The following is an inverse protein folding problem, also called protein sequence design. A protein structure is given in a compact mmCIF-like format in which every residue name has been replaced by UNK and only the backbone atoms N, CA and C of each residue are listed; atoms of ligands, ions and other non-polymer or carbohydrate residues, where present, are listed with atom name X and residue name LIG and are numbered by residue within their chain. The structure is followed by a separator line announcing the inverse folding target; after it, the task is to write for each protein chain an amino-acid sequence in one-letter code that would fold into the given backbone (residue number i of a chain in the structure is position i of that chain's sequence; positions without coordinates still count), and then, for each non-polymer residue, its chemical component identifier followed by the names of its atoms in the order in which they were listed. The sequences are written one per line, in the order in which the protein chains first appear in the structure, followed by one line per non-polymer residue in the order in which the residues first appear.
data_IF_115462642772
#
_entry.id   IF_115462642772
#
_cell.length_a   1.000
_cell.length_b   1.000
_cell.length_c   1.000
_cell.angle_alpha   90.00
_cell.angle_beta   90.00
_cell.angle_gamma   90.00
#
_symmetry.space_group_name_H-M   'P 1'
#
loop_
_entity.id
_entity.type
_entity.pdbx_description
1 polymer ?
#
# COMPACT_ATOMS: atom_id res chain seq x y z
N UNK A 1 -6.38 26.31 22.96
CA UNK A 1 -6.99 26.36 24.47
C UNK A 1 -5.44 27.79 25.17
N UNK A 2 -4.36 27.33 24.79
CA UNK A 2 -3.46 27.84 25.28
C UNK A 2 -3.13 29.45 25.11
N UNK A 3 -4.06 29.91 23.88
CA UNK A 3 -4.13 31.10 23.83
C UNK A 3 -4.88 31.88 24.75
N UNK A 4 -5.90 31.61 25.47
CA UNK A 4 -6.84 31.95 26.44
C UNK A 4 -5.88 32.28 27.59
N UNK A 5 -5.00 31.71 28.34
CA UNK A 5 -3.92 32.05 29.33
C UNK A 5 -3.30 32.56 30.00
N UNK A 6 -2.66 33.44 29.05
CA UNK A 6 -1.75 34.25 29.25
C UNK A 6 -2.40 36.06 29.69
N UNK A 7 -3.41 35.77 28.90
CA UNK A 7 -4.00 37.45 29.15
C UNK A 7 -5.24 36.70 30.61
N UNK A 8 -4.11 37.43 31.53
CA UNK A 8 -5.21 37.40 33.08
C UNK A 8 -6.67 38.02 32.74
N UNK A 9 -7.56 37.90 34.06
CA UNK A 9 -8.45 38.54 33.55
C UNK A 9 -8.41 39.63 33.41
N UNK A 10 -8.94 40.80 31.93
CA UNK A 10 -9.17 41.97 32.45
C UNK A 10 -10.03 42.23 33.45
N UNK A 11 -9.57 42.89 34.39
CA UNK A 11 -10.46 43.49 35.31
C UNK A 11 -10.97 44.86 35.15
N UNK A 12 -12.00 44.83 34.61
CA UNK A 12 -12.20 46.31 33.96
C UNK A 12 -13.32 46.82 35.10
N UNK A 13 -12.93 48.07 35.89
CA UNK A 13 -13.57 48.58 37.35
C UNK A 13 -15.29 48.36 37.35
N UNK A 14 -15.79 47.62 38.18
CA UNK A 14 -17.52 47.54 38.17
C UNK A 14 -18.09 49.07 38.38
N UNK A 15 -18.80 49.34 37.65
CA UNK A 15 -19.89 50.40 37.57
C UNK A 15 -21.43 49.94 38.13
N UNK A 16 -21.87 50.57 39.20
CA UNK A 16 -22.82 49.65 39.76
C UNK A 16 -24.21 49.79 39.05
N UNK A 17 -24.98 48.41 39.14
CA UNK A 17 -25.59 47.55 38.61
C UNK A 17 -27.19 48.69 38.30
N UNK A 18 -27.42 49.78 37.85
CA UNK A 18 -28.61 50.92 38.09
C UNK A 18 -29.55 50.15 36.73
N UNK A 19 -30.72 49.99 37.48
CA UNK A 19 -31.78 49.25 37.02
C UNK A 19 -32.65 50.15 36.00
N UNK A 20 -32.59 49.80 34.25
CA UNK A 20 -32.93 50.17 33.62
C UNK A 20 -34.50 51.33 33.08
N UNK A 21 -34.70 50.47 34.14
CA UNK A 21 -36.34 50.65 34.28
C UNK A 21 -36.87 51.81 35.14
N UNK A 22 -35.72 52.35 36.02
CA UNK A 22 -35.76 53.54 36.47
C UNK A 22 -35.22 54.65 36.26
N UNK A 23 -34.49 54.82 34.74
CA UNK A 23 -33.95 55.86 33.75
C UNK A 23 -35.21 56.11 33.02
N UNK A 24 -35.75 55.03 32.34
CA UNK A 24 -36.70 55.59 31.67
C UNK A 24 -37.90 56.06 32.10
N UNK A 25 -38.48 55.92 33.50
CA UNK A 25 -39.34 56.09 34.24
C UNK A 25 -38.95 58.22 34.45
N UNK A 26 -37.39 57.89 34.62
CA UNK A 26 -37.38 59.61 34.88
C UNK A 26 -37.42 60.47 33.63
N UNK A 27 -37.43 59.93 32.55
CA UNK A 27 -36.68 60.39 31.37
C UNK A 27 -38.54 61.28 30.74
N UNK A 28 -39.74 60.28 30.98
CA UNK A 28 -40.91 60.15 30.61
C UNK A 28 -42.08 60.74 31.52
N UNK A 29 -41.76 60.66 32.74
CA UNK A 29 -42.43 61.13 33.83
C UNK A 29 -42.98 63.09 33.67
N UNK A 30 -41.72 63.68 33.11
CA UNK A 30 -42.20 65.31 33.23
C UNK A 30 -42.92 65.59 32.03
N UNK A 31 -42.69 64.90 30.89
CA UNK A 31 -43.84 65.11 29.51
C UNK A 31 -45.06 64.55 29.66
N UNK A 32 -45.01 63.67 30.29
CA UNK A 32 -46.41 63.04 31.06
C UNK A 32 -47.12 63.68 31.91
N UNK A 33 -46.33 64.40 32.77
CA UNK A 33 -46.69 64.89 34.05
C UNK A 33 -47.57 66.25 33.20
N UNK A 34 -46.49 67.05 31.78
CA UNK A 34 -47.05 68.20 31.51
C UNK A 34 -48.56 68.15 30.63
N UNK A 35 -48.43 66.28 30.00
CA UNK A 35 -49.50 66.49 29.75
C UNK A 35 -50.84 66.17 30.49
N UNK A 36 -50.86 65.39 31.76
CA UNK A 36 -51.64 65.03 32.74
C UNK A 36 -52.60 66.10 32.74
N UNK A 37 -51.64 67.40 33.13
CA UNK A 37 -52.35 68.89 33.25
C UNK A 37 -52.85 69.58 32.64
N UNK A 38 -52.58 69.40 30.94
CA UNK A 38 -53.62 69.62 30.16
C UNK A 38 -54.69 68.68 30.40
N UNK A 39 -54.78 67.84 30.48
CA UNK A 39 -56.27 66.73 30.19
C UNK A 39 -56.80 67.37 32.05
N UNK A 40 -56.30 67.79 32.76
CA UNK A 40 -56.87 68.54 33.99
C UNK A 40 -57.37 69.88 33.73
N UNK A 41 -57.38 70.69 32.99
CA UNK A 41 -57.60 71.79 32.03
C UNK A 41 -58.78 70.96 31.17
N UNK A 42 -58.91 70.44 30.77
CA UNK A 42 -59.88 69.91 29.88
C UNK A 42 -61.03 69.26 30.26
N UNK A 43 -61.15 68.93 32.13
CA UNK A 43 -62.09 68.15 32.96
C UNK A 43 -62.36 69.70 33.82
N UNK A 44 -62.18 70.85 33.53
CA UNK A 44 -62.37 71.87 34.13
C UNK A 44 -62.42 72.30 35.59
N UNK A 45 -61.16 71.53 35.88
CA UNK A 45 -60.38 71.55 37.87
C UNK A 45 -59.83 72.98 37.92
N UNK A 46 -58.95 73.26 36.45
CA UNK A 46 -58.38 74.65 36.17
C UNK A 46 -59.30 75.40 35.21
N UNK A 47 -59.17 76.72 35.50
CA UNK A 47 -60.15 77.50 34.77
C UNK A 47 -59.70 77.97 33.35
N UNK A 48 -59.28 76.89 32.07
CA UNK A 48 -58.36 77.42 30.84
C UNK A 48 -59.49 76.52 30.12
N UNK A 49 -60.26 77.04 29.27
CA UNK A 49 -61.02 76.43 28.45
C UNK A 49 -60.39 75.72 27.44
N UNK A 50 -59.63 74.78 27.10
CA UNK A 50 -59.11 74.16 25.97
C UNK A 50 -60.00 72.76 25.28
N UNK A 51 -59.95 73.01 23.86
CA UNK A 51 -60.74 72.20 23.19
C UNK A 51 -59.96 71.35 22.97
N UNK A 52 -60.97 70.13 22.69
CA UNK A 52 -60.34 68.85 22.44
C UNK A 52 -59.27 68.52 21.58
N UNK A 53 -59.73 68.71 20.33
CA UNK A 53 -58.60 69.05 19.51
C UNK A 53 -57.19 69.41 19.87
N UNK A 54 -57.01 69.99 20.85
CA UNK A 54 -55.78 70.58 21.35
C UNK A 54 -54.89 69.36 22.04
N UNK A 55 -56.16 68.63 22.99
CA UNK A 55 -55.79 67.70 24.04
C UNK A 55 -55.34 65.85 23.06
N UNK A 56 -55.59 65.86 21.52
CA UNK A 56 -55.57 65.10 21.01
C UNK A 56 -54.37 65.03 20.19
N UNK A 57 -54.18 66.36 19.74
CA UNK A 57 -52.74 66.51 19.35
C UNK A 57 -51.83 66.64 20.11
N UNK A 58 -52.01 67.07 21.18
CA UNK A 58 -50.72 67.10 22.47
C UNK A 58 -50.51 65.27 22.77
N UNK A 59 -51.28 64.70 22.78
CA UNK A 59 -51.50 62.96 22.65
C UNK A 59 -50.45 62.28 21.93
N UNK A 60 -50.99 62.70 20.44
CA UNK A 60 -50.14 62.33 19.19
C UNK A 60 -48.71 63.14 19.63
N UNK A 61 -48.24 63.73 20.24
CA UNK A 61 -46.68 64.29 20.32
C UNK A 61 -46.15 63.31 21.51
N UNK A 62 -47.18 63.20 22.39
CA UNK A 62 -46.67 62.64 23.48
C UNK A 62 -46.09 60.95 23.31
N UNK A 63 -47.08 60.69 22.14
CA UNK A 63 -47.00 59.13 21.69
C UNK A 63 -45.65 59.11 20.60
N UNK A 64 -45.31 59.96 19.87
CA UNK A 64 -43.79 60.11 18.69
C UNK A 64 -43.31 60.22 19.86
N UNK A 65 -43.05 61.12 21.23
CA UNK A 65 -41.96 61.21 22.16
C UNK A 65 -41.21 59.80 23.28
N UNK A 66 -42.96 59.53 23.74
CA UNK A 66 -42.57 58.19 23.78
C UNK A 66 -41.90 56.82 23.05
N UNK A 67 -42.26 57.40 22.16
CA UNK A 67 -41.54 56.18 20.85
C UNK A 67 -40.00 56.56 20.42
N UNK A 68 -39.55 58.13 20.46
CA UNK A 68 -38.29 58.50 20.19
C UNK A 68 -37.47 58.28 22.09
N UNK A 69 -38.35 58.08 23.27
CA UNK A 69 -37.45 57.90 24.56
C UNK A 69 -37.09 56.33 24.51
N UNK A 70 -37.66 55.30 23.75
CA UNK A 70 -37.17 54.36 23.66
C UNK A 70 -35.99 54.18 23.06
N UNK A 71 -35.24 55.03 22.38
CA UNK A 71 -34.54 55.29 21.21
C UNK A 71 -33.17 56.34 21.76
N UNK A 72 -33.67 56.98 23.35
CA UNK A 72 -32.79 58.16 24.13
C UNK A 72 -31.36 57.37 24.47
N UNK A 73 -30.44 58.12 23.93
CA UNK A 73 -28.98 57.93 24.96
C UNK A 73 -28.35 57.39 26.09
N UNK A 74 -29.50 57.88 26.74
CA UNK A 74 -29.80 57.26 28.76
C UNK A 74 -30.04 55.43 28.74
N UNK A 75 -31.28 55.09 27.70
CA UNK A 75 -31.20 53.93 27.81
C UNK A 75 -30.25 52.75 26.89
N UNK A 76 -29.45 53.50 25.65
CA UNK A 76 -28.14 53.33 25.42
C UNK A 76 -27.25 53.26 26.43
N UNK A 77 -27.24 54.05 27.24
CA UNK A 77 -25.93 53.92 28.12
C UNK A 77 -26.20 52.78 29.26
N UNK A 78 -27.72 52.44 29.57
CA UNK A 78 -28.18 51.34 30.81
C UNK A 78 -27.85 50.59 29.91
N UNK A 79 -27.82 50.24 28.57
CA UNK A 79 -28.04 48.64 27.80
C UNK A 79 -26.98 48.44 28.01
N UNK A 80 -25.86 49.57 27.81
CA UNK A 80 -24.25 48.98 27.52
C UNK A 80 -23.73 48.61 28.99
N UNK A 81 -23.99 49.66 29.97
CA UNK A 81 -24.10 49.07 31.48
C UNK A 81 -24.37 47.43 31.47
N UNK A 82 -25.74 46.99 31.29
CA UNK A 82 -25.91 46.02 31.39
C UNK A 82 -25.49 44.53 30.19
N UNK A 83 -24.91 45.16 29.27
CA UNK A 83 -24.17 44.19 28.35
C UNK A 83 -22.75 44.52 28.85
N UNK A 84 -21.98 45.16 29.94
CA UNK A 84 -20.85 45.21 29.76
C UNK A 84 -19.96 43.93 30.00
N UNK A 85 -20.39 42.47 30.29
CA UNK A 85 -19.79 41.27 30.33
C UNK A 85 -19.46 41.11 28.40
N UNK A 86 -20.97 41.34 27.60
CA UNK A 86 -20.74 40.85 25.93
C UNK A 86 -19.46 41.83 25.46
N UNK A 87 -19.52 43.64 26.26
CA UNK A 87 -18.52 43.75 25.72
C UNK A 87 -17.16 43.81 26.26
N UNK A 88 -17.31 43.42 27.22
CA UNK A 88 -15.54 42.62 27.86
C UNK A 88 -14.90 41.31 27.06
N UNK A 89 -16.43 40.20 26.69
CA UNK A 89 -16.22 39.30 25.67
C UNK A 89 -15.34 39.97 23.96
N UNK A 90 -16.15 40.82 23.66
CA UNK A 90 -15.91 41.33 22.26
C UNK A 90 -14.59 41.73 22.14
N UNK A 91 -14.23 42.65 23.40
CA UNK A 91 -12.85 43.19 23.06
C UNK A 91 -11.62 42.74 23.39
N UNK A 92 -12.01 41.38 24.26
CA UNK A 92 -11.33 40.19 24.77
C UNK A 92 -10.96 39.23 23.07
N UNK A 93 -12.03 39.21 22.72
CA UNK A 93 -11.79 38.93 20.86
C UNK A 93 -11.02 39.63 20.32
N UNK A 94 -11.36 40.78 19.94
CA UNK A 94 -11.00 42.15 19.51
C UNK A 94 -8.83 42.15 19.41
N UNK A 95 -8.91 42.25 20.74
CA UNK A 95 -7.54 42.16 21.04
C UNK A 95 -6.84 40.48 20.58
N UNK A 96 -7.27 39.62 20.97
CA UNK A 96 -6.66 38.55 20.24
C UNK A 96 -6.64 38.15 18.86
N UNK A 97 -7.62 38.56 18.27
CA UNK A 97 -7.88 38.95 16.78
C UNK A 97 -6.52 39.63 16.14
N UNK A 98 -6.48 41.31 16.79
CA UNK A 98 -5.31 42.10 16.44
C UNK A 98 -4.02 41.64 16.68
N UNK A 99 -3.76 40.35 17.95
CA UNK A 99 -2.59 40.62 18.53
C UNK A 99 -1.22 40.43 17.83
N UNK A 100 0.06 41.63 17.86
CA UNK A 100 0.96 41.86 17.44
C UNK A 100 2.02 41.52 18.33
N UNK A 101 3.02 40.59 18.02
CA UNK A 101 4.09 40.27 18.84
C UNK A 101 5.18 40.89 18.41
N UNK A 102 5.77 42.23 18.78
CA UNK A 102 7.09 42.55 18.78
C UNK A 102 8.04 42.23 20.08
N UNK A 103 9.01 41.05 19.47
CA UNK A 103 10.20 40.40 20.50
C UNK A 103 9.71 39.49 21.29
N UNK A 104 9.22 39.55 22.72
CA UNK A 104 8.94 39.26 23.65
C UNK A 104 7.34 39.29 24.18
N UNK A 105 6.71 40.90 23.46
CA UNK A 105 5.75 40.86 24.35
C UNK A 105 4.49 40.87 23.19
N UNK A 106 3.38 40.41 23.83
CA UNK A 106 2.08 40.23 22.97
C UNK A 106 0.96 41.09 23.41
N UNK A 107 0.88 42.38 22.23
CA UNK A 107 0.01 43.56 22.20
C UNK A 107 -0.76 43.51 21.09
N UNK A 108 -2.27 44.53 21.69
CA UNK A 108 -3.10 44.49 20.13
C UNK A 108 -2.56 45.65 19.43
N UNK A 109 -3.33 45.47 18.16
CA UNK A 109 -2.34 46.54 17.06
C UNK A 109 -3.45 47.65 16.76
N UNK A 110 -4.53 46.75 16.94
CA UNK A 110 -5.72 47.74 16.82
C UNK A 110 -6.33 48.92 17.77
N UNK A 111 -6.24 49.40 17.55
CA UNK A 111 -6.79 50.49 18.48
C UNK A 111 -7.87 50.83 19.18
N UNK A 112 -8.00 50.89 20.87
CA UNK A 112 -9.18 50.91 21.35
C UNK A 112 -10.51 51.76 20.87
N UNK A 113 -10.13 53.08 20.74
CA UNK A 113 -11.11 54.08 19.97
C UNK A 113 -11.48 53.46 18.76
N UNK A 114 -10.74 52.88 17.97
CA UNK A 114 -11.59 52.36 16.69
C UNK A 114 -12.72 50.91 17.17
N UNK A 115 -12.25 50.39 17.81
CA UNK A 115 -13.20 49.56 18.69
C UNK A 115 -14.40 49.94 19.15
N UNK A 116 -14.10 50.99 20.19
CA UNK A 116 -15.04 51.67 21.13
C UNK A 116 -15.94 52.25 19.88
N UNK A 117 -15.64 53.22 18.61
CA UNK A 117 -16.53 53.81 18.08
C UNK A 117 -17.13 52.50 17.12
N UNK A 118 -17.10 51.73 16.81
CA UNK A 118 -17.58 50.46 15.86
C UNK A 118 -18.61 50.07 17.14
N UNK A 119 -18.01 49.75 17.96
CA UNK A 119 -19.13 48.50 19.21
C UNK A 119 -20.55 49.98 19.25
N UNK A 120 -20.19 51.46 19.92
CA UNK A 120 -21.00 52.32 19.66
C UNK A 120 -22.16 52.77 18.95
N UNK A 121 -21.61 52.41 17.70
CA UNK A 121 -22.63 52.38 16.55
C UNK A 121 -23.79 51.46 16.85
N UNK A 122 -23.18 50.28 17.07
CA UNK A 122 -24.25 49.18 17.53
C UNK A 122 -25.24 49.76 17.90
N UNK A 123 -24.38 49.70 19.53
CA UNK A 123 -25.32 49.90 20.50
C UNK A 123 -26.85 51.43 20.61
N UNK A 124 -26.03 52.25 19.85
CA UNK A 124 -26.92 53.33 19.40
C UNK A 124 -27.06 53.69 18.16
N UNK A 125 -28.36 54.27 17.26
CA UNK A 125 -28.70 54.82 16.34
C UNK A 125 -28.58 56.64 16.77
N UNK A 126 -26.99 57.38 16.70
CA UNK A 126 -27.02 58.57 16.85
C UNK A 126 -27.60 59.44 15.64
N UNK A 127 -28.42 58.52 14.65
CA UNK A 127 -28.86 59.38 14.01
C UNK A 127 -30.58 59.78 14.09
N UNK A 128 -30.82 58.57 14.73
CA UNK A 128 -32.22 58.91 15.24
C UNK A 128 -32.55 59.69 16.30
N UNK A 129 -31.49 59.71 17.12
CA UNK A 129 -31.87 60.82 18.63
C UNK A 129 -30.96 61.87 17.85
N UNK A 130 -30.83 62.75 16.79
CA UNK A 130 -30.45 64.10 16.28
C UNK A 130 -31.49 64.47 15.58
N UNK A 131 -32.16 63.25 14.93
CA UNK A 131 -33.07 63.78 14.09
C UNK A 131 -34.79 63.70 15.19
N UNK A 132 -34.51 63.34 15.85
CA UNK A 132 -35.41 63.74 17.37
C UNK A 132 -35.76 64.98 17.62
N UNK A 133 -34.51 65.62 17.90
CA UNK A 133 -34.14 67.50 17.99
C UNK A 133 -34.92 68.18 17.11
N UNK A 134 -34.81 67.62 15.67
CA UNK A 134 -35.94 68.56 15.02
C UNK A 134 -37.43 68.37 14.44
N UNK A 135 -37.62 66.61 14.97
CA UNK A 135 -38.74 66.54 14.90
C UNK A 135 -40.36 67.18 15.88
N UNK A 136 -39.35 67.33 16.91
CA UNK A 136 -40.41 67.46 18.15
C UNK A 136 -40.85 68.98 17.80
N UNK A 137 -40.32 70.43 17.38
CA UNK A 137 -40.71 71.77 17.20
C UNK A 137 -41.64 71.78 15.87
N UNK A 138 -40.79 70.89 14.81
CA UNK A 138 -41.95 70.63 13.92
C UNK A 138 -42.80 70.04 13.78
N UNK A 139 -43.55 68.99 14.53
CA UNK A 139 -44.88 68.65 15.26
C UNK A 139 -45.44 69.75 15.95
N UNK A 140 -44.87 70.24 17.25
CA UNK A 140 -45.03 71.75 17.46
C UNK A 140 -45.63 72.57 16.50
N UNK A 141 -45.25 73.03 15.54
CA UNK A 141 -45.73 73.98 14.24
C UNK A 141 -46.61 73.33 14.02
N UNK A 142 -46.76 71.80 13.31
CA UNK A 142 -47.99 71.23 12.51
C UNK A 142 -49.19 71.15 13.46
N UNK A 143 -48.68 71.17 14.55
CA UNK A 143 -50.03 70.79 15.48
C UNK A 143 -50.51 72.35 15.65
N UNK A 144 -50.00 73.30 15.96
CA UNK A 144 -50.51 74.59 15.83
C UNK A 144 -51.34 75.12 14.55
N UNK A 145 -50.92 74.26 13.09
CA UNK A 145 -50.98 74.80 11.75
C UNK A 145 -52.66 74.08 11.87
N UNK A 146 -52.60 72.13 12.75
CA UNK A 146 -53.94 71.66 12.30
C UNK A 146 -55.13 72.31 13.67
N UNK A 147 -54.75 72.73 14.28
CA UNK A 147 -55.78 73.01 15.88
C UNK A 147 -56.28 74.92 14.96
N UNK A 148 -55.41 75.24 14.26
CA UNK A 148 -56.44 76.95 13.88
C UNK A 148 -57.06 76.41 13.15
N UNK A 149 -56.65 75.11 11.91
CA UNK A 149 -57.29 74.76 10.78
C UNK A 149 -58.84 74.34 11.52
N UNK A 150 -58.98 73.55 12.34
CA UNK A 150 -59.74 72.81 13.17
C UNK A 150 -60.86 74.42 13.38
N UNK A 151 -59.95 75.09 14.11
CA UNK A 151 -60.77 76.59 14.81
C UNK A 151 -61.67 77.26 13.91
N UNK A 152 -61.03 76.87 12.50
CA UNK A 152 -61.85 78.44 11.60
C UNK A 152 -63.39 78.01 11.37
N UNK A 153 -64.21 79.21 11.94
CA UNK A 153 -65.62 79.32 11.72
C UNK A 153 -65.81 79.32 10.02
N UNK A 154 -66.67 79.06 9.61
CA UNK A 154 -67.50 79.42 8.17
C UNK A 154 -68.41 80.61 8.39
N UNK A 155 -67.37 81.43 8.32
CA UNK A 155 -67.67 82.73 8.10
C UNK A 155 -68.61 83.38 7.46
N UNK A 156 -70.09 83.48 7.72
CA UNK A 156 -71.55 83.79 7.74
C UNK A 156 -72.10 85.05 7.89
N UNK A 157 -71.97 86.13 6.68
CA UNK A 157 -72.00 87.47 6.94
C UNK A 157 -73.96 87.77 7.36
N UNK A 158 -74.42 86.70 8.25
CA UNK A 158 -75.88 86.86 7.98
C UNK A 158 -75.97 87.92 8.94
N UNK A 159 -75.75 87.80 10.34
CA UNK A 159 -75.59 88.05 11.27
C UNK A 159 -74.39 88.91 11.95
N UNK A 160 -74.41 90.34 12.25
CA UNK A 160 -73.40 91.18 13.20
C UNK A 160 -73.01 90.46 14.68
N UNK A 161 -73.83 90.07 15.37
CA UNK A 161 -73.77 88.99 16.34
C UNK A 161 -73.03 87.43 16.67
N UNK A 162 -73.70 86.60 15.04
CA UNK A 162 -72.72 86.28 14.68
C UNK A 162 -71.59 86.01 14.96
N UNK A 163 -71.79 86.78 13.94
CA UNK A 163 -69.75 87.16 13.30
C UNK A 163 -68.86 87.77 14.32
N UNK A 164 -69.60 88.63 15.70
CA UNK A 164 -68.74 88.92 16.82
C UNK A 164 -68.26 87.41 17.47
N UNK A 165 -69.23 86.75 17.49
CA UNK A 165 -68.72 85.64 18.39
C UNK A 165 -68.00 84.22 17.78
N UNK A 166 -68.02 84.59 16.41
CA UNK A 166 -67.06 83.31 15.09
C UNK A 166 -65.73 84.51 15.67
N UNK A 167 -65.77 85.15 15.29
CA UNK A 167 -64.30 86.11 15.87
C UNK A 167 -63.77 85.85 17.38
N UNK A 168 -64.66 85.40 18.16
CA UNK A 168 -64.15 85.52 19.69
C UNK A 168 -63.69 84.08 19.44
N UNK A 169 -64.27 82.75 19.06
CA UNK A 169 -64.44 81.24 18.82
C UNK A 169 -62.95 81.24 18.11
N UNK A 170 -62.73 82.41 17.05
CA UNK A 170 -61.07 82.46 15.91
C UNK A 170 -60.19 82.46 17.00
N UNK A 171 -60.24 83.41 17.54
CA UNK A 171 -59.22 83.81 18.66
C UNK A 171 -58.69 83.15 19.56
N UNK A 172 -59.79 82.74 20.24
CA UNK A 172 -59.44 81.98 21.46
C UNK A 172 -59.34 80.27 20.93
N UNK A 173 -59.38 79.79 19.81
CA UNK A 173 -58.62 78.78 18.85
C UNK A 173 -57.05 78.81 18.36
N UNK A 174 -56.97 80.22 18.11
CA UNK A 174 -55.40 80.69 17.96
C UNK A 174 -54.84 80.82 18.98
N UNK A 175 -55.44 81.21 20.00
CA UNK A 175 -54.45 81.35 21.67
C UNK A 175 -54.45 80.11 22.06
N UNK A 176 -55.09 78.78 22.17
CA UNK A 176 -55.47 77.90 22.27
C UNK A 176 -54.29 76.71 21.88
N UNK A 177 -53.95 77.01 20.07
CA UNK A 177 -53.41 76.27 19.46
C UNK A 177 -51.64 76.55 20.09
N UNK A 178 -51.79 77.84 20.23
CA UNK A 178 -50.22 78.02 20.78
C UNK A 178 -48.96 77.41 22.02
N UNK A 179 -50.55 76.78 22.65
CA UNK A 179 -49.63 76.05 23.32
C UNK A 179 -49.23 74.53 23.25
N UNK A 180 -49.68 74.17 21.49
CA UNK A 180 -49.22 73.14 20.90
C UNK A 180 -47.58 73.44 20.80
N UNK A 181 -47.83 74.64 20.26
CA UNK A 181 -45.75 75.33 20.07
C UNK A 181 -44.76 74.76 21.09
N UNK A 182 -45.92 75.46 21.99
CA UNK A 182 -44.94 75.74 23.54
C UNK A 182 -44.60 74.46 24.24
N UNK A 183 -45.67 73.42 23.79
CA UNK A 183 -45.55 71.83 24.40
C UNK A 183 -43.88 71.28 23.37
N UNK A 184 -43.72 71.24 21.57
CA UNK A 184 -42.99 71.06 20.92
C UNK A 184 -41.90 71.35 21.04
N UNK A 185 -41.67 72.82 21.62
CA UNK A 185 -40.50 73.39 22.04
C UNK A 185 -40.23 72.74 23.13
N UNK A 186 -40.57 72.71 24.34
CA UNK A 186 -40.46 72.36 25.49
C UNK A 186 -40.18 70.36 25.43
N UNK A 187 -40.72 69.67 24.07
CA UNK A 187 -39.90 68.56 24.42
C UNK A 187 -38.81 68.56 23.48
N UNK A 188 -38.24 69.39 22.86
CA UNK A 188 -37.35 69.49 21.95
C UNK A 188 -35.73 69.80 23.15
N UNK A 189 -36.33 70.91 23.72
CA UNK A 189 -35.54 71.19 25.39
C UNK A 189 -34.97 69.97 26.24
N UNK A 190 -36.75 69.49 26.56
CA UNK A 190 -36.24 68.23 27.24
C UNK A 190 -35.26 67.13 27.15
N UNK A 191 -35.75 66.51 25.95
CA UNK A 191 -34.75 65.53 25.16
C UNK A 191 -33.55 65.90 24.88
N UNK A 192 -32.93 67.33 24.57
CA UNK A 192 -31.00 67.82 24.46
C UNK A 192 -31.09 67.76 25.82
N UNK A 193 -31.56 67.95 26.57
CA UNK A 193 -31.30 67.58 27.93
C UNK A 193 -30.53 66.60 28.69
N UNK A 194 -31.35 65.49 28.34
CA UNK A 194 -31.24 64.33 28.43
C UNK A 194 -29.93 63.33 27.40
N UNK A 195 -30.09 63.88 25.67
CA UNK A 195 -29.00 63.31 24.92
C UNK A 195 -27.91 64.17 25.03
N UNK A 196 -27.44 65.17 26.02
CA UNK A 196 -26.44 65.93 26.54
C UNK A 196 -26.04 64.99 27.64
N UNK A 197 -26.75 64.85 28.46
CA UNK A 197 -26.10 64.76 30.04
C UNK A 197 -25.82 62.80 29.61
N UNK A 198 -26.80 62.39 28.76
CA UNK A 198 -26.36 60.66 28.87
C UNK A 198 -24.86 60.49 28.06
N UNK A 199 -24.86 61.40 26.83
CA UNK A 199 -23.75 61.52 26.52
C UNK A 199 -22.46 61.65 27.16
N UNK A 200 -22.53 62.62 28.26
CA UNK A 200 -21.41 63.19 29.03
C UNK A 200 -20.83 61.56 29.45
N UNK A 201 -21.82 60.65 30.26
CA UNK A 201 -21.61 59.65 31.13
C UNK A 201 -21.43 58.81 30.32
N UNK A 202 -21.71 58.38 29.04
CA UNK A 202 -20.71 57.69 27.97
C UNK A 202 -19.31 57.99 28.16
N UNK A 203 -19.39 58.68 27.32
CA UNK A 203 -17.85 59.57 27.30
C UNK A 203 -17.04 59.25 28.15
N UNK A 204 -17.67 59.49 29.67
CA UNK A 204 -16.88 59.09 31.01
C UNK A 204 -16.50 57.39 31.17
N UNK A 205 -18.00 56.65 31.10
CA UNK A 205 -17.53 55.38 31.20
C UNK A 205 -16.44 54.87 29.77
N UNK A 206 -16.62 55.83 28.88
CA UNK A 206 -15.92 54.76 27.54
C UNK A 206 -14.46 55.38 27.99
N UNK A 207 -13.95 56.35 28.42
CA UNK A 207 -13.03 56.59 28.77
C UNK A 207 -12.32 55.94 30.02
N UNK A 208 -13.45 55.34 31.38
CA UNK A 208 -12.46 54.63 32.18
C UNK A 208 -12.16 53.43 31.43
N UNK A 209 -13.22 53.19 30.67
CA UNK A 209 -12.52 51.72 29.82
C UNK A 209 -11.46 51.89 29.40
N UNK A 210 -10.70 52.50 28.60
CA UNK A 210 -10.38 52.91 27.94
C UNK A 210 -8.84 52.95 28.53
N UNK A 211 -8.65 54.04 29.45
CA UNK A 211 -7.52 53.98 30.83
C UNK A 211 -7.32 52.69 31.52
N UNK A 212 -8.33 51.71 31.81
CA UNK A 212 -8.14 50.33 31.99
C UNK A 212 -7.50 49.35 31.08
N UNK A 213 -7.68 49.32 30.23
CA UNK A 213 -7.29 48.91 28.85
C UNK A 213 -6.01 48.93 28.10
N UNK A 214 -5.52 50.38 28.27
CA UNK A 214 -4.38 50.87 27.85
C UNK A 214 -3.03 49.74 27.63
N UNK A 215 -2.68 49.26 28.59
CA UNK A 215 -1.46 48.26 28.83
C UNK A 215 -1.67 47.05 27.60
N UNK A 216 -3.00 47.03 27.69
CA UNK A 216 -2.82 45.68 26.42
C UNK A 216 -2.80 46.20 25.30
N UNK A 217 -2.73 47.51 24.86
CA UNK A 217 -2.75 48.27 22.99
C UNK A 217 -1.41 48.68 23.19
N UNK A 218 -0.88 48.61 21.59
CA UNK A 218 0.67 49.27 21.36
C UNK A 218 0.28 50.62 21.55
N UNK A 219 0.86 51.27 21.82
CA UNK A 219 0.87 52.95 21.44
C UNK A 219 1.86 52.94 20.41
N UNK A 220 2.03 54.16 19.12
CA UNK A 220 2.72 54.00 18.57
C UNK A 220 4.67 54.52 18.71
N UNK A 221 4.27 54.94 19.79
CA UNK A 221 5.70 55.82 20.54
C UNK A 221 6.61 54.22 21.31
N UNK A 222 5.85 53.25 22.19
CA UNK A 222 5.88 52.46 22.33
C UNK A 222 6.64 51.48 20.79
N UNK A 223 6.14 50.91 19.85
CA UNK A 223 6.64 50.07 19.29
C UNK A 223 7.41 50.72 18.55
N UNK A 224 7.85 51.99 18.10
CA UNK A 224 8.81 52.47 17.56
C UNK A 224 10.19 52.66 18.29
N UNK A 225 9.92 52.50 19.94
CA UNK A 225 11.00 52.16 20.98
C UNK A 225 11.26 50.84 20.75
N UNK A 226 10.90 50.10 20.70
CA UNK A 226 10.98 48.99 20.51
C UNK A 226 11.33 48.25 19.46
N UNK A 227 11.09 48.66 18.52
CA UNK A 227 11.65 48.32 17.05
C UNK A 227 13.05 49.36 17.18
N UNK A 228 13.14 49.98 17.80
CA UNK A 228 14.98 50.79 17.83
C UNK A 228 15.98 50.06 18.83
N UNK A 229 15.07 49.31 19.68
CA UNK A 229 15.95 48.69 20.72
C UNK A 229 16.19 47.28 20.21
N UNK A 230 15.22 46.72 19.32
CA UNK A 230 15.67 45.41 18.95
C UNK A 230 16.47 45.31 17.71
N UNK A 231 16.58 46.53 16.75
CA UNK A 231 17.64 47.23 15.65
C UNK A 231 18.98 47.38 16.27
N UNK A 232 18.95 48.45 17.57
CA UNK A 232 20.44 48.28 18.39
C UNK A 232 20.79 47.04 18.69
N UNK A 233 20.28 45.92 19.61
CA UNK A 233 20.57 44.87 19.83
C UNK A 233 21.43 43.77 18.46
N UNK A 234 20.27 43.90 17.06
CA UNK A 234 21.12 43.53 16.05
C UNK A 234 22.40 44.51 15.66
N UNK A 235 22.52 45.81 16.12
CA UNK A 235 23.80 46.45 15.31
C UNK A 235 24.62 45.99 16.32
N UNK A 236 24.72 45.80 17.49
CA UNK A 236 25.37 45.04 19.01
C UNK A 236 25.88 43.75 18.36
N UNK A 237 25.04 42.63 17.45
CA UNK A 237 26.12 41.55 17.23
C UNK A 237 26.29 41.38 16.00
N UNK A 238 26.37 42.55 15.02
CA UNK A 238 27.10 42.97 14.25
C UNK A 238 28.19 43.30 14.60
N UNK A 239 28.46 44.34 15.18
CA UNK A 239 29.40 44.77 15.81
C UNK A 239 30.22 43.54 16.23
N UNK A 240 30.06 42.46 17.39
CA UNK A 240 30.93 41.46 17.81
C UNK A 240 31.25 40.40 16.70
N UNK A 241 30.31 40.32 15.45
CA UNK A 241 30.87 39.66 14.10
C UNK A 241 32.12 40.20 13.47
N UNK A 242 31.83 41.78 13.46
CA UNK A 242 32.77 42.84 12.78
C UNK A 242 34.08 43.02 13.27
N UNK A 243 33.97 42.33 14.82
CA UNK A 243 34.87 42.46 15.76
C UNK A 243 35.84 41.15 15.39
N UNK A 244 35.20 40.55 15.46
CA UNK A 244 35.16 38.78 14.95
C UNK A 244 35.72 38.58 13.99
N UNK A 245 35.68 39.45 12.53
CA UNK A 245 36.05 39.02 11.51
C UNK A 245 37.01 40.29 11.25
N UNK A 246 37.74 41.47 11.70
CA UNK A 246 38.17 42.11 11.79
C UNK A 246 39.53 42.13 12.67
N UNK A 247 39.63 40.81 13.23
CA UNK A 247 40.80 40.16 13.97
C UNK A 247 41.59 39.30 13.16
N UNK A 248 42.86 39.42 13.08
CA UNK A 248 43.64 38.60 12.37
C UNK A 248 44.08 37.49 12.62
N UNK A 249 43.38 36.67 13.80
CA UNK A 249 42.69 35.41 14.07
C UNK A 249 41.94 34.73 13.35
N UNK A 250 41.11 35.60 12.73
CA UNK A 250 39.69 35.05 11.58
C UNK A 250 40.65 34.55 10.74
N UNK A 251 41.29 35.66 9.98
CA UNK A 251 41.84 35.75 8.62
C UNK A 251 43.11 34.47 9.13
N UNK A 252 43.91 34.30 10.03
CA UNK A 252 44.79 33.15 10.31
C UNK A 252 43.98 31.62 10.56
N UNK A 253 42.67 31.33 11.11
CA UNK A 253 42.01 30.43 10.95
C UNK A 253 41.09 30.16 9.73
N UNK A 254 40.90 31.12 8.94
CA UNK A 254 40.54 31.17 7.25
C UNK A 254 41.72 30.53 6.39
N UNK A 255 42.71 31.07 6.78
CA UNK A 255 44.20 30.09 5.96
C UNK A 255 44.29 28.99 6.10
N UNK A 256 44.30 28.82 7.67
CA UNK A 256 44.47 27.10 7.97
C UNK A 256 43.38 25.61 7.33
N UNK A 257 42.38 26.86 7.49
CA UNK A 257 40.64 26.03 6.81
C UNK A 257 41.18 25.30 5.09
N UNK A 258 41.89 26.74 4.87
CA UNK A 258 42.10 26.88 3.29
C UNK A 258 43.22 26.04 2.86
N UNK A 259 44.07 25.73 3.55
CA UNK A 259 45.17 24.88 2.99
C UNK A 259 45.03 23.38 3.54
N UNK A 260 44.01 23.62 4.62
CA UNK A 260 43.93 22.10 4.86
C UNK A 260 42.48 21.55 3.50
N UNK A 261 41.90 22.47 2.92
CA UNK A 261 41.12 22.01 2.37
C UNK A 261 41.51 21.91 1.11
N UNK A 262 42.62 22.41 0.73
CA UNK A 262 43.06 22.38 -0.53
C UNK A 262 44.62 21.05 -0.26
N UNK A 263 45.02 20.65 1.16
CA UNK A 263 45.72 19.70 0.79
C UNK A 263 44.54 18.07 0.88
N UNK A 264 43.15 18.24 1.30
CA UNK A 264 42.71 17.53 1.21
C UNK A 264 42.23 17.38 -0.33
N UNK A 265 42.39 18.39 -1.04
CA UNK A 265 41.83 18.21 -2.44
C UNK A 265 42.85 17.91 -3.85
N UNK A 266 44.23 18.27 -2.96
CA UNK A 266 45.68 17.35 -3.29
C UNK A 266 45.40 15.55 -3.21
N UNK A 267 45.29 15.26 -2.02
CA UNK A 267 44.93 14.16 -1.71
C UNK A 267 44.01 13.35 -2.02
N UNK A 268 42.68 13.75 -2.88
CA UNK A 268 41.46 13.64 -3.33
C UNK A 268 42.34 13.23 -4.69
N UNK A 269 42.38 14.60 -5.56
CA UNK A 269 42.98 14.38 -6.76
C UNK A 269 44.05 13.23 -7.01
N UNK A 270 45.46 13.04 -5.96
CA UNK A 270 45.98 11.88 -6.20
C UNK A 270 45.19 10.46 -6.05
N UNK A 271 44.61 10.27 -5.17
CA UNK A 271 43.71 9.38 -4.82
C UNK A 271 42.96 8.54 -6.46
N UNK A 272 42.37 10.06 -6.76
CA UNK A 272 41.40 9.74 -8.07
C UNK A 272 42.46 9.42 -9.43
N UNK A 273 43.52 9.34 -9.46
CA UNK A 273 45.23 9.45 -10.30
C UNK A 273 44.83 7.65 -9.85
N UNK A 274 45.29 7.56 -8.63
CA UNK A 274 45.70 6.20 -8.31
C UNK A 274 44.87 5.11 -8.93
N UNK A 275 43.39 5.29 -8.44
CA UNK A 275 42.34 4.66 -8.86
C UNK A 275 41.86 4.46 -10.85
N UNK A 276 42.16 5.77 -11.59
CA UNK A 276 42.65 5.67 -12.73
C UNK A 276 43.70 4.59 -12.75
N UNK A 277 44.61 4.21 -11.92
CA UNK A 277 45.69 3.56 -13.10
C UNK A 277 45.44 2.56 -12.64
N UNK A 278 44.60 2.14 -11.82
CA UNK A 278 44.36 0.72 -11.33
C UNK A 278 43.30 0.21 -12.05
N UNK A 279 42.12 1.22 -12.29
CA UNK A 279 41.05 0.82 -13.47
C UNK A 279 41.59 0.16 -14.71
N UNK A 280 42.67 1.34 -14.61
CA UNK A 280 43.08 1.05 -16.43
C UNK A 280 43.63 -0.41 -15.88
N UNK A 281 44.63 -0.52 -15.31
CA UNK A 281 45.06 -2.05 -15.02
C UNK A 281 44.39 -2.86 -15.20
N UNK A 282 42.86 -3.27 -14.81
CA UNK A 282 41.91 -3.67 -14.60
C UNK A 282 41.40 -4.42 -15.55
N UNK A 283 41.10 -2.98 -16.71
CA UNK A 283 40.23 -2.67 -17.95
C UNK A 283 41.83 -3.92 -19.23
N UNK A 284 42.64 -3.54 -19.07
CA UNK A 284 43.71 -4.54 -19.78
C UNK A 284 43.31 -5.83 -19.40
N UNK A 285 43.70 -5.74 -18.21
CA UNK A 285 43.26 -7.57 -17.73
C UNK A 285 42.34 -8.07 -18.38
N UNK A 286 41.10 -7.33 -17.94
CA UNK A 286 39.55 -7.99 -18.50
C UNK A 286 39.81 -8.10 -19.89
N UNK A 287 40.03 -7.47 -20.63
CA UNK A 287 40.41 -7.09 -21.98
C UNK A 287 41.46 -8.54 -22.69
N UNK A 288 42.46 -8.67 -21.69
CA UNK A 288 43.42 -10.03 -22.44
C UNK A 288 42.12 -11.23 -21.87
N UNK A 289 41.75 -11.29 -20.62
CA UNK A 289 40.87 -12.51 -20.39
C UNK A 289 39.75 -12.50 -21.20
N UNK A 290 39.28 -11.50 -22.08
CA UNK A 290 37.94 -11.22 -23.33
C UNK A 290 38.59 -11.90 -24.28
N UNK A 291 39.32 -11.26 -24.52
CA UNK A 291 40.55 -11.86 -26.25
C UNK A 291 40.78 -13.48 -25.73
N UNK A 292 40.60 -13.74 -24.74
CA UNK A 292 41.12 -15.30 -24.36
C UNK A 292 39.87 -15.98 -24.20
N UNK A 293 38.86 -15.81 -23.71
CA UNK A 293 38.12 -16.48 -24.24
C UNK A 293 36.52 -16.11 -25.20
N UNK A 294 36.92 -15.31 -26.00
CA UNK A 294 36.58 -15.38 -27.67
C UNK A 294 37.29 -16.37 -28.34
N UNK A 295 38.16 -16.28 -27.93
CA UNK A 295 39.14 -17.60 -28.86
C UNK A 295 38.88 -18.69 -28.24
N UNK A 296 38.87 -19.65 -27.00
CA UNK A 296 38.36 -20.21 -26.43
C UNK A 296 36.74 -20.72 -27.16
N UNK A 297 35.80 -19.47 -27.16
CA UNK A 297 34.59 -19.68 -27.56
C UNK A 297 34.93 -20.10 -29.06
N UNK A 298 35.92 -19.37 -29.79
CA UNK A 298 35.84 -19.87 -31.49
C UNK A 298 36.60 -21.20 -31.82
N UNK A 299 37.20 -21.62 -30.82
CA UNK A 299 37.86 -23.20 -30.90
C UNK A 299 36.84 -24.33 -30.40
N UNK A 300 35.60 -23.73 -29.30
CA UNK A 300 34.73 -24.60 -29.09
C UNK A 300 33.76 -24.79 -30.73
N UNK A 301 33.51 -23.51 -31.08
CA UNK A 301 32.92 -23.76 -32.30
C UNK A 301 32.98 -24.43 -33.46
N UNK A 302 34.44 -25.38 -33.62
CA UNK A 302 35.02 -25.77 -34.25
C UNK A 302 34.94 -27.01 -33.71
N UNK A 303 34.89 -27.38 -32.30
CA UNK A 303 35.02 -28.55 -31.96
C UNK A 303 33.45 -29.18 -32.05
N UNK A 304 32.34 -28.06 -31.89
CA UNK A 304 30.87 -28.46 -31.92
C UNK A 304 30.61 -28.60 -33.48
N UNK A 305 31.42 -27.95 -34.65
CA UNK A 305 31.20 -28.48 -35.96
C UNK A 305 31.67 -29.97 -36.38
N UNK A 306 32.70 -30.19 -35.08
CA UNK A 306 33.48 -31.62 -35.13
C UNK A 306 32.33 -32.89 -35.11
N UNK A 307 31.58 -32.54 -33.82
CA UNK A 307 30.80 -33.45 -33.13
C UNK A 307 29.46 -33.36 -34.13
N UNK A 308 29.48 -32.35 -34.94
CA UNK A 308 28.09 -32.62 -35.78
C UNK A 308 28.46 -33.54 -36.60
N UNK A 309 29.68 -33.31 -37.52
CA UNK A 309 30.03 -34.17 -38.49
C UNK A 309 30.22 -36.05 -37.98
N UNK A 310 30.86 -35.93 -36.79
CA UNK A 310 30.94 -37.36 -36.40
C UNK A 310 29.67 -37.54 -35.75
N UNK A 311 28.56 -37.05 -35.47
CA UNK A 311 26.84 -37.41 -35.28
C UNK A 311 26.39 -37.61 -36.76
N UNK A 312 26.65 -36.79 -37.64
CA UNK A 312 26.70 -36.98 -38.87
C UNK A 312 26.77 -38.52 -40.02
N UNK A 313 28.62 -38.81 -39.67
CA UNK A 313 28.67 -40.04 -39.64
C UNK A 313 28.19 -41.54 -39.00
N UNK A 314 28.10 -41.00 -37.67
CA UNK A 314 27.54 -42.03 -36.98
C UNK A 314 26.19 -42.26 -37.62
N UNK A 315 24.86 -41.40 -37.53
CA UNK A 315 24.27 -41.58 -38.07
C UNK A 315 23.80 -42.41 -39.49
N UNK A 316 24.82 -42.15 -40.21
CA UNK A 316 25.17 -42.56 -41.70
C UNK A 316 24.90 -43.69 -41.68
N UNK A 317 26.36 -44.46 -40.72
CA UNK A 317 26.54 -45.90 -40.15
C UNK A 317 25.47 -46.25 -39.43
N UNK A 318 24.94 -45.96 -38.84
CA UNK A 318 23.54 -46.73 -38.12
C UNK A 318 22.76 -46.81 -39.26
N UNK A 319 22.37 -45.98 -40.27
CA UNK A 319 21.21 -46.34 -41.32
C UNK A 319 21.73 -47.42 -42.30
N UNK A 320 23.29 -47.23 -42.23
CA UNK A 320 24.23 -48.43 -43.26
C UNK A 320 23.60 -49.51 -42.32
N UNK A 321 24.42 -50.05 -41.29
CA UNK A 321 23.52 -50.87 -40.53
C UNK A 321 22.28 -51.36 -40.56
N UNK A 322 21.26 -50.41 -40.54
CA UNK A 322 19.89 -51.04 -40.18
C UNK A 322 19.71 -51.52 -41.80
N UNK A 323 20.48 -50.74 -43.06
CA UNK A 323 20.32 -51.61 -44.12
C UNK A 323 20.68 -52.85 -44.14
N UNK A 324 22.15 -53.36 -44.06
CA UNK A 324 23.04 -54.52 -43.42
C UNK A 324 22.06 -55.58 -42.81
N UNK A 325 21.65 -55.04 -42.08
CA UNK A 325 20.97 -56.38 -40.99
C UNK A 325 19.53 -56.41 -41.87
N UNK A 326 18.81 -55.77 -42.30
CA UNK A 326 17.65 -56.12 -43.31
C UNK A 326 18.20 -56.87 -44.40
N UNK A 327 18.92 -56.33 -44.89
CA UNK A 327 19.63 -57.71 -46.09
C UNK A 327 20.12 -59.03 -45.23
N UNK A 328 20.96 -59.19 -44.12
CA UNK A 328 21.22 -59.91 -43.55
C UNK A 328 20.20 -61.08 -42.82
N UNK A 329 19.26 -60.33 -42.94
CA UNK A 329 17.46 -60.90 -42.04
C UNK A 329 17.29 -61.91 -42.93
N UNK A 330 17.25 -60.84 -44.55
CA UNK A 330 16.54 -61.93 -45.38
C UNK A 330 16.86 -62.92 -45.87
N UNK A 331 18.57 -62.62 -45.92
CA UNK A 331 19.43 -64.11 -46.36
C UNK A 331 19.05 -64.97 -44.97
N UNK A 332 19.03 -64.82 -43.79
CA UNK A 332 18.57 -65.71 -42.76
C UNK A 332 17.74 -66.13 -43.06
N UNK A 333 16.46 -65.70 -43.30
CA UNK A 333 15.06 -66.29 -43.54
C UNK A 333 15.25 -67.33 -45.07
N UNK A 334 15.82 -66.89 -46.13
CA UNK A 334 15.87 -67.66 -46.73
C UNK A 334 17.15 -68.76 -46.96
N UNK A 335 17.54 -68.51 -45.95
CA UNK A 335 18.61 -70.07 -45.84
C UNK A 335 17.85 -71.05 -44.84
N UNK A 336 16.95 -70.06 -43.87
CA UNK A 336 16.28 -71.37 -42.85
C UNK A 336 15.20 -71.95 -43.47
N UNK A 337 14.64 -71.26 -45.02
CA UNK A 337 13.86 -72.23 -45.76
C UNK A 337 14.24 -73.00 -46.59
N UNK A 338 15.22 -72.76 -46.87
CA UNK A 338 16.02 -74.29 -47.57
C UNK A 338 16.14 -75.46 -46.89
N UNK A 339 16.50 -75.02 -45.19
CA UNK A 339 17.07 -75.60 -44.68
C UNK A 339 15.94 -76.54 -44.18
N UNK A 340 14.61 -75.84 -43.60
CA UNK A 340 13.47 -76.83 -44.04
C UNK A 340 12.98 -77.73 -44.86
N UNK A 341 13.22 -76.53 -46.00
CA UNK A 341 12.96 -77.62 -47.24
C UNK A 341 13.86 -78.98 -47.28
N UNK A 342 15.28 -79.20 -47.02
CA UNK A 342 16.04 -79.98 -47.12
C UNK A 342 15.83 -81.24 -46.12
N UNK A 343 15.62 -80.67 -44.85
CA UNK A 343 14.96 -81.80 -43.52
C UNK A 343 13.62 -82.49 -43.72
N UNK A 344 12.65 -81.69 -44.28
CA UNK A 344 11.60 -82.21 -44.89
C UNK A 344 12.17 -83.50 -45.67
N UNK A 345 12.69 -83.26 -46.92
CA UNK A 345 13.34 -83.99 -47.38
C UNK A 345 13.92 -85.32 -47.23
N UNK A 346 15.18 -85.34 -46.45
CA UNK A 346 15.63 -85.81 -45.35
C UNK A 346 14.41 -86.86 -44.66
N UNK A 347 13.76 -86.50 -44.23
CA UNK A 347 12.66 -87.03 -43.42
C UNK A 347 12.02 -88.29 -44.14
N UNK A 348 11.68 -87.63 -45.28
CA UNK A 348 10.64 -88.20 -45.96
C UNK A 348 11.78 -89.73 -46.82
N UNK A 349 12.78 -89.51 -46.95
CA UNK A 349 13.71 -90.19 -47.21
C UNK A 349 14.14 -91.18 -46.03
N UNK A 350 14.30 -91.23 -44.87
CA UNK A 350 14.83 -91.81 -43.78
C UNK A 350 13.46 -93.03 -43.67
N UNK A 351 11.90 -92.07 -44.23
CA UNK A 351 10.31 -93.04 -43.63
C UNK A 351 10.74 -94.11 -44.63
N UNK A 352 11.34 -94.21 -46.00
CA UNK A 352 11.42 -94.74 -47.35
C UNK A 352 12.23 -95.96 -46.37
N UNK A 353 13.60 -95.48 -46.28
CA UNK A 353 14.61 -96.58 -45.66
C UNK A 353 13.86 -97.34 -44.22
N UNK A 354 13.19 -96.39 -43.41
CA UNK A 354 12.58 -97.55 -42.61
C UNK A 354 11.57 -98.71 -43.48
N UNK A 355 10.29 -98.31 -44.39
CA UNK A 355 9.74 -99.12 -44.80
C UNK A 355 10.91 -100.10 -46.01
N UNK A 356 11.89 -99.93 -46.32
CA UNK A 356 12.75 -100.98 -46.51
C UNK A 356 13.65 -102.38 -45.88
N UNK A 357 13.74 -101.55 -44.65
CA UNK A 357 14.16 -102.30 -43.64
C UNK A 357 13.14 -103.18 -42.73
N UNK A 358 12.55 -102.58 -42.83
CA UNK A 358 11.10 -103.78 -42.10
C UNK A 358 10.82 -104.97 -43.03
N UNK A 359 11.04 -104.53 -44.42
CA UNK A 359 10.60 -105.49 -45.67
C UNK A 359 12.15 -106.80 -44.90
N UNK A 360 12.96 -105.96 -45.33
CA UNK A 360 14.33 -106.80 -45.10
C UNK A 360 14.26 -107.92 -43.69
N UNK A 361 14.08 -106.93 -42.64
CA UNK A 361 13.85 -107.82 -41.27
C UNK A 361 12.40 -108.92 -41.68
N UNK A 362 11.19 -108.76 -42.29
CA UNK A 362 10.65 -109.57 -42.68
C UNK A 362 11.26 -110.83 -43.64
N UNK A 363 11.74 -111.00 -44.38
CA UNK A 363 12.56 -111.59 -44.96
C UNK A 363 13.40 -112.28 -44.68
N UNK A 364 14.50 -111.84 -43.50
CA UNK A 364 15.11 -112.49 -42.97
C UNK A 364 14.75 -113.32 -41.74
N UNK A 365 13.51 -112.97 -41.06
CA UNK A 365 12.55 -113.92 -40.22
C UNK A 365 12.67 -115.47 -40.62
N UNK A 366 11.84 -115.10 -42.13
CA UNK A 366 11.67 -116.17 -42.76
C UNK A 366 12.64 -117.52 -43.07
N UNK A 367 14.00 -117.05 -43.49
CA UNK A 367 15.01 -117.59 -43.79
C UNK A 367 15.79 -118.54 -42.92
N UNK A 368 16.22 -117.57 -41.27
CA UNK A 368 16.31 -118.09 -40.43
C UNK A 368 15.85 -119.42 -39.73
N UNK A 369 14.43 -119.41 -39.55
CA UNK A 369 13.44 -120.09 -39.41
C UNK A 369 13.80 -121.90 -40.63
N UNK A 370 13.74 -121.75 -41.92
CA UNK A 370 14.46 -122.35 -42.79
C UNK A 370 15.32 -122.81 -42.60
N UNK A 371 16.66 -122.13 -42.34
CA UNK A 371 17.79 -122.88 -41.71
C UNK A 371 18.05 -123.58 -40.66
N UNK A 372 17.07 -123.01 -39.77
CA UNK A 372 17.09 -123.75 -38.48
C UNK A 372 16.96 -125.10 -38.34
N UNK A 373 15.44 -125.23 -39.36
CA UNK A 373 15.09 -126.53 -39.35
C UNK A 373 15.98 -127.57 -40.25
N UNK A 374 16.62 -127.16 -41.10
CA UNK A 374 17.68 -127.75 -42.30
C UNK A 374 18.74 -128.32 -41.17
N UNK A 375 19.44 -127.71 -40.47
CA UNK A 375 20.34 -128.10 -39.41
C UNK A 375 19.89 -128.89 -38.36
N UNK A 376 18.43 -128.47 -38.10
CA UNK A 376 18.17 -129.68 -36.67
C UNK A 376 17.98 -131.22 -37.51
N UNK A 377 17.68 -131.47 -38.65
CA UNK A 377 17.59 -132.60 -39.42
C UNK A 377 18.91 -133.16 -39.54
N UNK A 378 19.91 -132.17 -39.92
CA UNK A 378 21.25 -132.89 -40.39
C UNK A 378 21.76 -133.21 -39.43
N UNK A 379 21.92 -132.92 -37.85
CA UNK A 379 22.13 -132.93 -36.62
C UNK A 379 21.53 -134.37 -36.60
N UNK A 380 20.88 -134.68 -36.79
CA UNK A 380 19.53 -135.95 -36.24
C UNK A 380 20.19 -137.07 -36.95
N UNK A 381 20.35 -136.97 -38.47
CA UNK A 381 20.83 -137.85 -39.35
C UNK A 381 22.64 -138.41 -39.06
N UNK A 382 23.81 -137.26 -38.53
CA UNK A 382 24.59 -137.66 -38.25
C UNK A 382 25.05 -138.22 -36.54
N UNK A 383 23.86 -138.22 -35.69
CA UNK A 383 24.16 -138.40 -34.62
C UNK A 383 23.70 -140.27 -34.84
N UNK A 384 23.29 -140.38 -35.99
CA UNK A 384 22.70 -142.09 -35.98
C UNK A 384 23.76 -142.95 -36.74
N UNK A 385 24.32 -142.66 -37.62
CA UNK A 385 25.58 -143.13 -38.55
C UNK A 385 26.95 -142.82 -37.58
N UNK A 386 27.02 -141.63 -36.77
CA UNK A 386 28.12 -142.15 -36.10
C UNK A 386 27.76 -142.81 -34.70
N UNK A 387 26.63 -143.39 -34.26
CA UNK A 387 26.35 -144.49 -33.25
C UNK A 387 26.72 -145.93 -34.22
N UNK A 388 26.02 -146.25 -35.17
CA UNK A 388 26.29 -147.03 -35.90
C UNK A 388 27.88 -147.45 -36.43
N UNK A 389 28.21 -146.38 -36.44
CA UNK A 389 30.49 -146.98 -36.82
C UNK A 389 30.87 -147.20 -35.91
N UNK A 390 30.68 -146.37 -34.25
CA UNK A 390 30.93 -147.01 -33.06
C UNK A 390 31.06 -148.45 -32.60
N UNK A 391 29.57 -148.89 -32.74
CA UNK A 391 29.22 -150.48 -32.69
C UNK A 391 30.28 -151.49 -33.37
N UNK A 392 30.82 -150.39 -34.43
CA UNK A 392 31.37 -151.65 -35.65
C UNK A 392 32.76 -151.72 -35.05
N UNK A 393 33.13 -150.75 -34.83
CA UNK A 393 34.83 -150.68 -34.65
C UNK A 393 35.23 -151.25 -33.28
N UNK A 394 34.40 -151.19 -32.75
CA UNK A 394 34.52 -151.61 -30.74
C UNK A 394 35.11 -153.33 -30.97
N UNK A 395 33.96 -154.29 -31.44
CA UNK A 395 34.52 -155.29 -31.60
C UNK A 395 35.40 -155.74 -32.86
N UNK A 396 35.99 -155.16 -33.22
CA UNK A 396 37.17 -156.12 -34.36
C UNK A 396 38.75 -155.53 -33.49
N UNK A 397 38.78 -155.36 -32.24
CA UNK A 397 39.83 -155.32 -31.53
C UNK A 397 39.99 -156.56 -30.86
N UNK A 398 40.39 -157.09 -31.07
CA UNK A 398 41.81 -158.30 -31.57
C UNK A 398 42.41 -159.18 -32.11
N UNK A 399 44.04 -157.77 -32.39
CA UNK A 399 45.18 -158.40 -32.70
C UNK A 399 45.94 -157.30 -33.17
N UNK A 400 47.38 -156.75 -32.08
CA UNK A 400 47.91 -156.43 -32.89
C UNK A 400 48.73 -154.81 -33.45
N UNK A 401 49.52 -154.10 -31.71
CA UNK A 401 50.61 -153.23 -32.06
C UNK A 401 50.77 -152.27 -33.34
N UNK A 402 51.44 -150.91 -33.51
CA UNK A 402 52.48 -150.65 -32.33
C UNK A 402 52.50 -148.95 -32.90
N UNK A 403 52.88 -148.31 -31.80
CA UNK A 403 53.71 -146.82 -31.92
C UNK A 403 53.18 -145.70 -32.88
N UNK A 404 52.91 -144.65 -31.79
CA UNK A 404 53.35 -143.20 -31.74
C UNK A 404 52.38 -142.50 -31.13
N UNK A 405 53.23 -141.66 -29.71
CA UNK A 405 52.41 -140.75 -29.06
C UNK A 405 52.88 -139.76 -28.88
N UNK A 406 54.18 -138.93 -29.42
CA UNK A 406 54.58 -138.07 -29.15
C UNK A 406 54.01 -137.00 -29.67
N UNK A 407 52.37 -136.67 -30.43
CA UNK A 407 51.63 -135.23 -30.71
C UNK A 407 50.74 -134.63 -29.56
N UNK A 408 50.52 -135.69 -28.49
CA UNK A 408 49.14 -135.02 -28.36
C UNK A 408 49.93 -134.14 -26.50
N UNK A 409 50.97 -134.01 -26.60
CA UNK A 409 51.87 -132.70 -25.82
C UNK A 409 51.89 -131.30 -26.46
N UNK A 410 52.37 -131.24 -27.56
CA UNK A 410 52.64 -129.50 -28.27
C UNK A 410 51.01 -129.36 -28.68
N UNK A 411 49.90 -129.61 -28.59
CA UNK A 411 48.42 -128.98 -28.87
C UNK A 411 47.81 -128.57 -27.56
N UNK A 412 48.23 -129.02 -26.59
CA UNK A 412 47.49 -128.73 -25.14
C UNK A 412 48.24 -127.30 -24.51
N UNK A 413 49.35 -127.08 -24.98
CA UNK A 413 50.00 -126.10 -24.58
C UNK A 413 49.63 -124.45 -25.08
N UNK A 414 49.63 -124.71 -26.31
CA UNK A 414 48.88 -123.16 -27.56
C UNK A 414 47.64 -122.68 -26.97
N UNK A 415 46.76 -123.21 -26.50
CA UNK A 415 45.41 -122.91 -26.14
C UNK A 415 45.39 -122.38 -24.77
N UNK A 416 45.95 -122.66 -24.19
CA UNK A 416 45.96 -122.18 -22.84
C UNK A 416 46.70 -120.56 -22.70
N UNK A 417 47.65 -120.53 -23.41
CA UNK A 417 48.42 -118.67 -23.65
C UNK A 417 47.32 -117.83 -23.91
N UNK A 418 46.38 -118.73 -25.03
CA UNK A 418 45.71 -117.29 -25.94
C UNK A 418 44.37 -116.87 -25.15
N UNK A 419 43.86 -118.17 -24.37
CA UNK A 419 42.72 -117.24 -23.16
C UNK A 419 43.27 -115.96 -22.01
N UNK A 420 44.57 -116.16 -21.70
CA UNK A 420 45.40 -115.05 -20.74
C UNK A 420 45.34 -113.75 -21.42
N UNK A 421 45.54 -113.32 -22.48
CA UNK A 421 45.56 -112.30 -23.09
C UNK A 421 44.60 -111.70 -23.87
N UNK A 422 43.33 -112.04 -23.95
CA UNK A 422 42.06 -112.05 -24.45
C UNK A 422 41.54 -110.91 -23.18
N UNK A 423 41.70 -111.40 -21.49
CA UNK A 423 40.76 -111.02 -20.84
C UNK A 423 41.79 -109.81 -20.36
N UNK A 424 43.38 -109.78 -20.34
CA UNK A 424 43.81 -108.62 -19.62
C UNK A 424 43.19 -107.33 -20.97
N UNK A 425 43.45 -107.38 -22.03
CA UNK A 425 43.03 -106.52 -23.22
C UNK A 425 41.31 -105.86 -22.71
N UNK A 426 40.41 -106.37 -22.38
CA UNK A 426 39.12 -106.01 -21.76
C UNK A 426 38.81 -105.08 -20.74
N UNK A 427 39.51 -105.24 -20.05
CA UNK A 427 40.01 -104.71 -18.10
C UNK A 427 40.99 -103.59 -18.52
N UNK A 428 41.45 -103.12 -19.59
CA UNK A 428 42.13 -101.42 -19.49
C UNK A 428 41.27 -100.34 -20.41
N UNK A 429 40.47 -100.96 -21.20
CA UNK A 429 39.02 -100.38 -22.00
C UNK A 429 38.70 -99.34 -21.54
N UNK A 430 37.80 -100.16 -20.15
CA UNK A 430 36.94 -99.42 -19.70
C UNK A 430 37.39 -98.41 -18.18
N UNK A 431 38.63 -98.13 -18.00
CA UNK A 431 38.65 -97.11 -17.09
C UNK A 431 39.80 -96.04 -17.61
N UNK A 432 39.54 -95.35 -18.98
CA UNK A 432 40.19 -94.55 -19.65
C UNK A 432 39.41 -93.14 -19.89
N UNK A 433 37.76 -93.24 -20.05
CA UNK A 433 37.26 -91.92 -21.02
C UNK A 433 36.39 -91.22 -19.76
N UNK A 434 36.64 -91.08 -18.65
CA UNK A 434 36.01 -90.41 -17.93
C UNK A 434 36.33 -88.94 -17.06
N UNK A 435 38.03 -89.38 -17.20
CA UNK A 435 39.14 -88.13 -16.60
C UNK A 435 39.83 -87.05 -16.97
N UNK A 436 39.69 -86.96 -18.36
CA UNK A 436 40.32 -85.96 -19.39
C UNK A 436 39.89 -85.13 -19.89
N UNK A 437 38.07 -84.95 -19.76
CA UNK A 437 37.67 -83.45 -20.37
C UNK A 437 36.97 -83.21 -19.14
N UNK A 438 36.83 -83.64 -18.03
CA UNK A 438 36.66 -82.63 -16.65
C UNK A 438 36.90 -81.78 -16.40
N UNK A 439 38.63 -81.85 -17.31
CA UNK A 439 40.02 -80.64 -17.09
C UNK A 439 40.27 -79.45 -18.03
N UNK A 440 38.79 -79.05 -18.85
CA UNK A 440 39.03 -78.25 -19.25
C UNK A 440 37.65 -76.90 -19.50
N UNK A 441 36.99 -77.69 -18.22
CA UNK A 441 35.72 -76.28 -18.76
C UNK A 441 35.68 -75.34 -17.34
N UNK A 442 35.62 -75.73 -15.64
CA UNK A 442 35.92 -75.32 -15.09
C UNK A 442 37.16 -74.52 -13.75
N UNK A 443 38.06 -74.87 -14.59
CA UNK A 443 39.58 -74.43 -13.71
C UNK A 443 39.79 -72.79 -14.68
N UNK A 444 38.63 -72.01 -15.59
CA UNK A 444 38.77 -70.40 -15.28
C UNK A 444 37.65 -69.82 -14.07
N UNK A 445 37.81 -70.59 -13.02
CA UNK A 445 37.63 -70.39 -11.41
C UNK A 445 37.98 -68.78 -11.59
N UNK A 446 37.34 -67.86 -11.13
CA UNK A 446 37.57 -67.27 -9.86
C UNK A 446 39.14 -67.04 -9.59
N UNK A 447 39.37 -65.61 -10.24
CA UNK A 447 39.93 -64.88 -9.13
C UNK A 447 40.08 -63.60 -9.70
N UNK A 448 40.16 -62.51 -8.62
CA UNK A 448 40.45 -60.93 -8.89
C UNK A 448 39.06 -60.30 -9.41
N UNK A 449 38.03 -59.55 -8.31
CA UNK A 449 38.52 -58.29 -7.45
C UNK A 449 38.45 -56.84 -8.34
N UNK A 450 37.99 -56.40 -7.55
CA UNK A 450 38.07 -54.90 -7.62
C UNK A 450 36.68 -53.92 -8.48
N UNK A 451 35.61 -53.31 -7.86
CA UNK A 451 35.53 -52.36 -8.13
C UNK A 451 35.75 -51.49 -9.14
N UNK A 452 35.37 -50.19 -9.89
CA UNK A 452 34.84 -49.06 -8.76
C UNK A 452 33.53 -48.34 -9.58
N UNK A 453 32.93 -47.63 -8.43
CA UNK A 453 33.01 -46.39 -8.41
C UNK A 453 31.40 -45.63 -9.71
N UNK A 454 30.25 -45.83 -9.83
CA UNK A 454 29.61 -44.42 -10.57
C UNK A 454 29.23 -43.49 -9.48
N UNK A 455 29.99 -42.65 -9.91
CA UNK A 455 29.34 -41.13 -9.28
C UNK A 455 28.13 -41.32 -10.40
N UNK A 456 27.20 -39.97 -9.49
CA UNK A 456 26.21 -38.87 -10.05
C UNK A 456 25.90 -37.58 -9.73
N UNK A 457 26.75 -37.17 -10.04
CA UNK A 457 26.85 -35.70 -9.67
C UNK A 457 25.28 -34.94 -10.24
N UNK A 458 24.74 -33.80 -10.22
CA UNK A 458 24.52 -32.93 -10.90
C UNK A 458 22.61 -32.95 -10.96
N UNK A 459 21.88 -32.10 -10.05
CA UNK A 459 21.35 -31.43 -10.41
C UNK A 459 21.64 -29.99 -9.48
#
# INVERSE_FOLDING_TARGET
MEKESELGEISLPESGNRQSKFVYFKIVLLPVLIYVACLLCYFDVIKFNIGLDIVVIMGVMLVVALFFARHSAELGCCLFEQKKDIFKKELKNYIIKTLLTIGKDRKSNGSFDEFASRYSKDVRNDNFASVATGVFPMLGIFGTFISIAISMPMLSSVDMISLESEITKLFAGIGASFYLCAYGIFLTLWWIFFERFGMSRFEKLIARQKNATIPFFWTAEEIQQRYMQETLGSFEKIGVIFDYVSKQEFFKELDNVIERKFDNFTKLLKTEEDAVKVSSEHIKQTMGMLIKSQRDQKDMIKIHAEIINVLNLFNNNIKELQIRWSENYTRLQSISDERVARLDKSVNDLGMNIMKFERSLEEFSVNILDKQQLALDGFKIAMIDGMQAFRYVFDEESDSKDSSSAIVEELKKSIQEIDNEANIALEKLEKTDYTSLSKAIDDSNQAESKQPSDEKNDQ
#
